data_IF_230552931897
#
_entry.id   IF_230552931897
#
_cell.length_a   1.000
_cell.length_b   1.000
_cell.length_c   1.000
_cell.angle_alpha   90.00
_cell.angle_beta   90.00
_cell.angle_gamma   90.00
#
_symmetry.space_group_name_H-M   'P 1'
#
loop_
_entity.id
_entity.type
_entity.pdbx_description
1 polymer ?
#
# COMPACT_ATOMS: atom_id res chain seq x y z
N UNK A 1 18.48 -14.46 6.87
CA UNK A 1 17.34 -14.11 5.74
C UNK A 1 17.11 -13.09 5.67
N UNK A 2 18.73 -11.81 4.57
CA UNK A 2 18.53 -10.87 4.89
C UNK A 2 17.70 -10.37 3.43
N UNK A 3 16.57 -10.13 4.11
CA UNK A 3 15.38 -8.80 3.21
C UNK A 3 16.09 -7.70 3.29
N UNK A 4 17.21 -7.02 2.80
CA UNK A 4 17.58 -5.70 2.94
C UNK A 4 18.54 -5.05 1.64
N UNK A 5 17.88 -4.40 0.68
CA UNK A 5 18.63 -4.37 -0.92
C UNK A 5 19.65 -3.35 -0.17
N UNK A 6 20.93 -4.05 -0.46
CA UNK A 6 22.17 -3.84 0.66
C UNK A 6 22.93 -2.50 -0.93
N UNK A 7 22.08 -2.09 -1.75
CA UNK A 7 22.19 -1.46 -2.84
C UNK A 7 21.16 -0.38 -3.17
N UNK A 8 21.38 0.82 -3.25
CA UNK A 8 20.31 1.54 -3.57
C UNK A 8 19.86 1.45 -4.92
N UNK A 9 18.74 1.04 -5.34
CA UNK A 9 18.38 1.08 -6.88
C UNK A 9 19.04 1.50 -8.01
N UNK A 10 19.92 1.99 -9.16
CA UNK A 10 20.08 2.94 -9.91
C UNK A 10 18.83 3.32 -10.25
N UNK A 11 18.87 4.57 -10.87
CA UNK A 11 17.59 5.67 -11.41
C UNK A 11 17.18 4.79 -12.60
N UNK A 12 15.93 4.39 -13.14
CA UNK A 12 15.60 3.49 -14.20
C UNK A 12 14.95 4.17 -15.04
N UNK A 13 14.19 5.47 -14.50
CA UNK A 13 13.42 6.04 -15.28
C UNK A 13 11.66 5.72 -15.32
N UNK A 14 12.00 5.05 -14.05
CA UNK A 14 10.38 4.22 -14.07
C UNK A 14 9.45 4.57 -13.14
N UNK A 15 8.40 4.26 -13.75
CA UNK A 15 6.81 5.01 -12.70
C UNK A 15 6.73 3.59 -11.06
N UNK A 16 7.18 4.09 -10.11
CA UNK A 16 7.17 3.23 -8.36
C UNK A 16 5.30 2.82 -8.41
N UNK A 17 5.22 1.80 -8.25
CA UNK A 17 4.21 0.94 -8.02
C UNK A 17 4.10 0.25 -6.57
N UNK A 18 3.21 0.23 -5.48
CA UNK A 18 3.13 -0.79 -4.63
C UNK A 18 2.20 -1.26 -4.72
N UNK A 19 2.25 -3.23 -4.47
CA UNK A 19 0.96 -3.89 -4.18
C UNK A 19 0.81 -4.63 -3.13
N UNK A 20 -0.45 -4.29 -2.17
CA UNK A 20 -0.82 -4.76 -0.93
C UNK A 20 -1.36 -5.97 -0.88
N UNK A 21 -1.34 -6.98 0.17
CA UNK A 21 -2.17 -8.29 0.36
C UNK A 21 -2.59 -8.00 1.41
N UNK A 22 -3.78 -7.79 2.14
CA UNK A 22 -4.67 -7.98 3.18
C UNK A 22 -5.19 -9.07 3.51
N UNK A 23 -5.29 -9.56 4.97
CA UNK A 23 -6.17 -10.43 5.13
C UNK A 23 -6.51 -10.87 6.71
N UNK A 24 -7.94 -10.86 7.28
CA UNK A 24 -8.24 -11.10 8.43
C UNK A 24 -9.55 -12.05 8.63
N UNK A 25 -9.82 -11.51 9.93
CA UNK A 25 -11.34 -11.90 10.31
C UNK A 25 -11.94 -10.71 10.69
N UNK A 26 -13.23 -10.40 10.31
CA UNK A 26 -14.18 -8.86 10.47
C UNK A 26 -15.16 -9.83 11.46
N UNK A 27 -15.68 -8.60 12.66
CA UNK A 27 -16.82 -9.12 13.93
C UNK A 27 -18.40 -8.68 12.96
N UNK A 28 -18.97 -9.86 12.82
CA UNK A 28 -20.05 -9.01 11.90
C UNK A 28 -20.94 -7.57 12.98
N UNK A 29 -21.34 -6.67 11.87
CA UNK A 29 -22.59 -5.73 13.01
C UNK A 29 -23.17 -6.46 13.69
N UNK A 30 -23.32 -5.24 14.55
CA UNK A 30 -24.70 -5.89 15.66
C UNK A 30 -25.58 -6.60 15.43
N UNK A 31 -26.68 -6.03 13.95
CA UNK A 31 -28.03 -6.51 13.99
C UNK A 31 -27.83 -7.84 13.08
N UNK A 32 -27.42 -8.26 12.90
CA UNK A 32 -27.89 -9.74 11.70
C UNK A 32 -27.01 -11.32 12.09
N UNK A 33 -26.20 -11.13 12.69
CA UNK A 33 -25.23 -12.92 13.20
C UNK A 33 -24.25 -12.90 14.65
N UNK A 34 -23.87 -14.12 14.71
CA UNK A 34 -23.00 -13.86 15.90
C UNK A 34 -21.83 -14.67 15.25
N UNK A 35 -21.18 -14.17 14.21
CA UNK A 35 -19.68 -14.78 13.75
C UNK A 35 -18.40 -13.86 13.48
N UNK A 36 -17.45 -14.63 13.20
CA UNK A 36 -16.29 -14.37 12.64
C UNK A 36 -16.53 -14.86 11.31
N UNK A 37 -16.40 -13.80 10.30
CA UNK A 37 -15.76 -13.71 8.93
C UNK A 37 -14.60 -13.44 8.29
N UNK A 38 -14.25 -14.57 7.31
CA UNK A 38 -13.11 -14.14 6.91
C UNK A 38 -12.74 -12.96 6.02
N UNK A 39 -11.63 -12.37 5.63
CA UNK A 39 -11.83 -11.14 4.63
C UNK A 39 -10.35 -11.63 3.95
N UNK A 40 -10.08 -10.99 2.91
CA UNK A 40 -9.29 -10.52 2.17
C UNK A 40 -9.29 -8.99 1.51
N UNK A 41 -7.94 -9.51 0.57
CA UNK A 41 -7.99 -7.84 -0.29
C UNK A 41 -6.79 -7.82 -0.88
N UNK A 42 -6.57 -7.23 -1.75
CA UNK A 42 -5.44 -6.84 -2.70
C UNK A 42 -5.41 -5.30 -3.14
N UNK A 43 -4.41 -4.23 -2.88
CA UNK A 43 -4.78 -2.43 -3.84
C UNK A 43 -3.46 -3.39 -4.37
N UNK A 44 -3.40 -1.96 -5.12
CA UNK A 44 -2.03 -1.31 -6.20
C UNK A 44 -2.55 -0.19 -6.21
N UNK A 45 -1.15 0.51 -5.79
CA UNK A 45 -0.66 1.97 -5.58
C UNK A 45 0.29 2.40 -6.91
N UNK A 46 0.13 3.70 -7.54
CA UNK A 46 1.19 4.22 -8.11
C UNK A 46 1.40 5.65 -7.33
N UNK A 47 2.88 5.17 -7.20
CA UNK A 47 3.03 6.39 -6.33
C UNK A 47 3.78 7.54 -7.26
N UNK A 48 3.57 8.58 -7.47
CA UNK A 48 4.05 10.13 -8.03
C UNK A 48 4.99 11.03 -6.73
N UNK A 49 6.00 10.71 -7.07
CA UNK A 49 7.04 11.81 -6.49
C UNK A 49 6.65 13.28 -6.94
N UNK A 50 6.41 13.84 -5.77
CA UNK A 50 6.67 15.54 -6.22
C UNK A 50 7.63 16.30 -6.36
N UNK A 51 8.42 15.94 -7.69
CA UNK A 51 10.06 16.42 -6.91
C UNK A 51 10.84 16.80 -8.48
N UNK A 52 12.43 16.65 -7.97
CA UNK A 52 12.64 16.77 -9.53
C UNK A 52 13.38 15.31 -9.48
N UNK A 53 13.42 14.90 -8.53
CA UNK A 53 14.14 13.20 -9.48
C UNK A 53 12.13 12.32 -9.21
N UNK A 54 12.48 11.43 -9.88
CA UNK A 54 11.10 10.54 -10.63
C UNK A 54 10.93 9.65 -9.31
N UNK A 55 12.11 9.03 -8.90
CA UNK A 55 12.15 7.77 -8.34
C UNK A 55 11.78 8.15 -6.73
N UNK A 56 10.80 7.05 -6.02
CA UNK A 56 10.24 7.73 -4.56
C UNK A 56 11.79 7.11 -3.42
N UNK A 57 12.45 5.80 -4.23
CA UNK A 57 12.96 4.96 -3.73
C UNK A 57 15.18 5.86 -3.91
N UNK A 58 14.98 7.03 -4.36
CA UNK A 58 16.49 7.47 -4.64
C UNK A 58 16.44 8.53 -3.94
N UNK A 59 17.17 8.77 -2.52
CA UNK A 59 16.99 9.84 -1.59
C UNK A 59 17.91 11.07 -2.28
N UNK A 60 17.37 12.06 -2.51
CA UNK A 60 18.35 13.49 -2.93
C UNK A 60 19.42 13.74 -2.10
N UNK A 61 19.63 13.12 -0.59
CA UNK A 61 20.44 13.50 0.42
C UNK A 61 20.31 12.36 1.22
N UNK A 62 21.25 12.78 2.97
CA UNK A 62 21.52 11.47 3.79
C UNK A 62 19.98 11.56 4.26
N UNK A 63 19.50 12.27 4.23
CA UNK A 63 17.95 12.38 4.73
C UNK A 63 16.61 13.11 4.17
N UNK A 64 15.67 12.49 3.12
CA UNK A 64 14.86 13.08 2.04
C UNK A 64 13.82 12.54 2.72
N UNK A 65 13.15 14.12 2.40
CA UNK A 65 11.51 14.24 2.90
C UNK A 65 10.70 15.05 1.63
N UNK A 66 9.82 13.29 1.03
CA UNK A 66 9.32 13.59 0.17
C UNK A 66 7.80 13.33 -0.04
N UNK A 67 6.69 14.48 -0.62
CA UNK A 67 5.53 14.68 -0.68
C UNK A 67 5.42 13.22 -2.15
N UNK A 68 4.24 12.53 -2.23
CA UNK A 68 3.92 11.74 -2.79
C UNK A 68 2.45 11.41 -2.95
N UNK A 69 1.78 11.33 -4.10
CA UNK A 69 0.51 11.93 -4.62
C UNK A 69 0.57 9.93 -4.93
N UNK A 70 -0.74 9.57 -4.13
CA UNK A 70 -0.51 7.96 -4.08
C UNK A 70 -1.82 7.35 -5.11
N UNK A 71 -2.06 6.96 -6.30
CA UNK A 71 -3.81 6.96 -6.37
C UNK A 71 -3.81 5.29 -5.80
N UNK A 72 -4.18 4.56 -5.29
CA UNK A 72 -4.81 3.66 -4.77
C UNK A 72 -6.22 2.83 -5.84
N UNK A 73 -5.77 2.01 -6.01
CA UNK A 73 -7.13 0.76 -6.26
C UNK A 73 -7.09 -0.10 -5.83
N UNK A 74 -8.19 -0.86 -5.08
CA UNK A 74 -8.00 -2.40 -4.49
C UNK A 74 -9.54 -3.16 -4.42
N UNK A 75 -9.42 -4.09 -3.71
CA UNK A 75 -10.83 -4.71 -3.95
C UNK A 75 -10.57 -5.44 -2.67
N UNK A 76 -12.00 -6.00 -2.02
CA UNK A 76 -11.65 -6.69 -0.34
C UNK A 76 -12.76 -7.58 -0.69
N UNK A 77 -12.73 -8.52 -0.36
CA UNK A 77 -13.84 -10.06 -0.85
C UNK A 77 -14.19 -10.44 0.55
N UNK A 78 -15.51 -9.88 0.97
CA UNK A 78 -15.87 -9.52 2.34
C UNK A 78 -16.60 -11.19 2.30
N UNK A 79 -16.49 -12.34 3.46
CA UNK A 79 -17.46 -13.04 3.61
C UNK A 79 -18.21 -13.49 4.96
N UNK A 80 -19.28 -12.09 5.06
CA UNK A 80 -19.94 -12.36 6.06
C UNK A 80 -20.40 -14.00 7.07
N UNK A 81 -20.53 -14.81 7.96
CA UNK A 81 -20.92 -15.36 8.18
C UNK A 81 -22.44 -15.40 7.37
N UNK A 82 -22.79 -16.77 6.74
CA UNK A 82 -24.02 -17.00 6.49
C UNK A 82 -24.83 -16.53 4.90
N UNK A 83 -24.07 -15.86 4.63
CA UNK A 83 -24.33 -14.76 3.57
C UNK A 83 -23.21 -14.79 2.24
N UNK A 84 -23.75 -14.85 0.69
CA UNK A 84 -22.80 -14.69 -0.56
C UNK A 84 -21.71 -13.77 -0.46
N UNK A 85 -20.38 -14.16 -0.48
CA UNK A 85 -19.33 -13.39 -0.78
C UNK A 85 -19.54 -11.85 -1.06
N UNK A 86 -19.30 -11.03 -0.71
CA UNK A 86 -19.65 -9.54 -1.21
C UNK A 86 -18.08 -8.89 -1.67
N UNK A 87 -17.98 -8.38 -2.93
CA UNK A 87 -16.69 -7.36 -3.40
C UNK A 87 -17.01 -6.18 -2.93
N UNK A 88 -16.37 -5.67 -2.34
CA UNK A 88 -15.97 -4.14 -2.19
C UNK A 88 -14.73 -3.81 -2.83
N UNK A 89 -15.36 -2.74 -3.99
CA UNK A 89 -13.79 -1.55 -4.66
C UNK A 89 -13.96 -0.97 -4.09
N UNK A 90 -12.39 -0.35 -4.15
CA UNK A 90 -12.10 1.30 -3.09
C UNK A 90 -11.35 1.81 -4.43
N UNK A 91 -11.40 3.05 -4.13
CA UNK A 91 -10.11 3.84 -4.97
C UNK A 91 -9.72 4.92 -4.60
N UNK A 92 -9.09 5.44 -3.98
CA UNK A 92 -8.26 6.13 -3.09
C UNK A 92 -7.23 7.08 -3.76
N UNK A 93 -6.91 8.75 -3.09
CA UNK A 93 -6.02 9.49 -3.67
C UNK A 93 -5.37 9.96 -2.21
N UNK A 94 -4.34 9.45 -2.14
CA UNK A 94 -3.64 9.88 -0.91
C UNK A 94 -2.16 10.92 -0.87
N UNK A 95 -2.13 11.73 -0.48
CA UNK A 95 -1.14 12.94 0.21
C UNK A 95 -0.15 12.05 1.05
N UNK A 96 0.92 11.74 0.72
CA UNK A 96 1.32 10.76 2.08
C UNK A 96 2.95 11.67 2.03
N UNK A 97 3.74 11.56 2.99
CA UNK A 97 5.30 12.29 3.28
C UNK A 97 5.80 10.84 3.14
N UNK A 98 6.54 10.87 2.56
CA UNK A 98 7.73 9.54 2.65
C UNK A 98 9.25 10.23 3.25
N UNK A 99 9.79 9.60 4.65
CA UNK A 99 11.05 9.88 5.00
C UNK A 99 11.75 8.70 4.48
N UNK A 100 12.94 8.85 3.65
CA UNK A 100 14.21 8.05 3.28
C UNK A 100 15.57 8.48 3.72
N UNK A 101 16.42 7.55 3.86
CA UNK A 101 17.80 8.08 4.87
C UNK A 101 18.43 7.01 3.83
N UNK A 102 19.56 7.40 3.29
CA UNK A 102 20.33 6.37 2.86
C UNK A 102 21.28 6.29 3.79
N UNK A 103 21.39 6.53 5.21
CA UNK A 103 22.51 5.82 6.35
C UNK A 103 22.00 4.79 6.93
N UNK A 104 20.59 4.16 6.05
CA UNK A 104 20.07 2.96 6.98
C UNK A 104 19.75 2.00 5.87
N UNK A 105 20.27 1.08 6.07
CA UNK A 105 19.79 -0.22 4.67
C UNK A 105 18.65 -0.55 5.05
#
# INVERSE_FOLDING_TARGET
>A
MDYGFTSLPKSTGRMAWEITARGGVLRSASETGSGLGPFGGASVAALLRLGSQPEPWDPAGLVDTVPLVVLEAGVNALAPPGRSLLAEFSTRLLLRVQVSSSLLP
#
